data_IF_401677811598
#
_entry.id   IF_401677811598
#
_cell.length_a   1.000
_cell.length_b   1.000
_cell.length_c   1.000
_cell.angle_alpha   90.00
_cell.angle_beta   90.00
_cell.angle_gamma   90.00
#
_symmetry.space_group_name_H-M   'P 1'
#
loop_
_entity.id
_entity.type
_entity.pdbx_description
1 polymer ?
#
# COMPACT_ATOMS: atom_id res chain seq x y z
N UNK A 1 -9.19 -24.16 19.51
CA UNK A 1 -9.92 -23.54 17.71
C UNK A 1 -10.37 -21.92 18.01
N UNK A 2 -10.75 -21.18 18.96
CA UNK A 2 -11.30 -19.71 19.21
C UNK A 2 -10.14 -19.39 19.06
N UNK A 3 -9.05 -19.26 20.33
CA UNK A 3 -7.68 -18.55 20.70
C UNK A 3 -6.89 -18.75 19.35
N UNK A 4 -6.62 -20.04 18.74
CA UNK A 4 -5.92 -20.07 17.62
C UNK A 4 -5.87 -19.24 16.25
N UNK A 5 -7.51 -19.07 15.72
CA UNK A 5 -8.15 -18.21 14.69
C UNK A 5 -8.00 -16.65 15.45
N UNK A 6 -7.76 -16.20 16.63
CA UNK A 6 -7.73 -14.81 16.71
C UNK A 6 -6.59 -14.64 17.16
N UNK A 7 -5.30 -15.79 17.10
CA UNK A 7 -4.14 -15.47 16.84
C UNK A 7 -3.45 -15.08 15.78
N UNK A 8 -3.98 -16.28 14.40
CA UNK A 8 -3.34 -15.96 13.17
C UNK A 8 -3.99 -15.01 12.64
N UNK A 9 -5.43 -14.32 13.21
CA UNK A 9 -5.95 -13.06 12.77
C UNK A 9 -4.59 -12.02 12.91
N UNK A 10 -4.46 -11.79 14.38
CA UNK A 10 -3.91 -10.48 14.92
C UNK A 10 -2.29 -10.67 14.36
N UNK A 11 -2.24 -11.45 14.20
CA UNK A 11 -0.53 -11.73 13.60
C UNK A 11 -0.97 -11.45 11.95
N UNK A 12 -1.57 -12.13 11.48
CA UNK A 12 -1.57 -11.59 9.77
C UNK A 12 -2.27 -10.17 9.44
N UNK A 13 -3.07 -9.38 10.88
CA UNK A 13 -3.11 -8.56 10.32
C UNK A 13 -2.24 -7.52 10.97
N UNK A 14 -1.42 -7.45 11.81
CA UNK A 14 -0.07 -6.64 12.49
C UNK A 14 0.98 -6.73 11.24
N UNK A 15 0.78 -8.00 10.07
CA UNK A 15 1.80 -7.97 8.74
C UNK A 15 1.31 -7.43 7.84
N UNK A 16 -0.25 -7.12 7.59
CA UNK A 16 -0.48 -7.35 6.76
C UNK A 16 -1.16 -5.41 6.30
N UNK A 17 -1.41 -4.92 7.61
CA UNK A 17 -1.87 -3.51 7.68
C UNK A 17 -0.56 -2.94 8.18
N UNK A 18 -0.42 -1.52 7.13
CA UNK A 18 0.52 -0.80 7.88
C UNK A 18 -0.08 0.18 9.09
N UNK A 19 -1.30 0.29 9.32
CA UNK A 19 -2.36 0.99 9.94
C UNK A 19 -3.25 0.40 10.43
N UNK A 20 -3.16 -0.58 11.57
CA UNK A 20 -4.35 -1.20 12.00
C UNK A 20 -5.10 -0.60 12.75
N UNK A 21 -6.31 -0.77 12.44
CA UNK A 21 -7.65 0.77 12.25
C UNK A 21 -7.97 0.62 13.95
N UNK A 22 -7.44 -0.59 15.14
CA UNK A 22 -7.32 -0.35 16.72
C UNK A 22 -6.52 -0.09 17.42
N UNK A 23 -4.92 0.58 16.50
CA UNK A 23 -3.89 0.99 17.27
C UNK A 23 -3.23 1.82 16.61
N UNK A 24 -3.82 3.29 16.87
CA UNK A 24 -3.85 4.38 16.12
C UNK A 24 -2.72 4.75 17.14
N UNK A 25 -1.31 5.51 16.61
CA UNK A 25 -0.21 6.14 17.20
C UNK A 25 0.70 5.63 18.02
N UNK A 26 0.89 3.87 17.81
CA UNK A 26 2.05 2.81 17.93
C UNK A 26 3.05 3.03 16.71
N UNK A 27 4.12 3.27 17.02
CA UNK A 27 5.29 3.43 16.22
C UNK A 27 5.49 2.04 15.35
N UNK A 28 5.81 1.86 14.14
CA UNK A 28 6.27 0.54 13.14
C UNK A 28 7.58 -0.70 14.56
N UNK A 29 7.98 0.26 14.70
CA UNK A 29 8.60 -1.09 16.07
C UNK A 29 7.40 -1.81 16.94
N UNK A 30 6.35 -0.98 17.52
CA UNK A 30 5.83 -1.64 18.31
C UNK A 30 4.72 -3.13 17.46
N UNK A 31 5.00 -2.86 16.44
CA UNK A 31 4.45 -3.39 15.50
C UNK A 31 5.00 -4.77 15.09
N UNK A 32 6.41 -4.39 15.20
CA UNK A 32 7.08 -5.81 15.34
C UNK A 32 7.44 -6.31 16.45
N UNK A 33 7.54 -6.09 17.13
CA UNK A 33 7.20 -6.57 18.85
C UNK A 33 5.43 -7.19 19.03
N UNK A 34 5.25 -6.62 18.48
CA UNK A 34 3.30 -7.14 18.76
C UNK A 34 4.32 -8.92 17.57
N UNK A 35 4.18 -8.43 16.34
CA UNK A 35 4.82 -9.53 15.42
C UNK A 35 5.44 -10.78 16.14
N UNK A 36 6.33 -10.27 16.78
CA UNK A 36 7.80 -11.46 17.57
C UNK A 36 6.48 -11.73 18.63
N UNK A 37 6.03 -11.15 19.36
CA UNK A 37 4.85 -11.48 20.61
C UNK A 37 4.01 -12.94 20.29
N UNK A 38 3.28 -12.29 19.01
CA UNK A 38 2.71 -13.44 18.62
C UNK A 38 3.37 -14.80 18.46
N UNK A 39 4.55 -14.45 17.80
CA UNK A 39 5.25 -15.70 17.26
C UNK A 39 5.65 -16.19 18.59
N UNK A 40 6.15 -15.73 19.83
CA UNK A 40 6.04 -16.39 20.66
C UNK A 40 5.12 -16.62 21.18
N UNK A 41 3.82 -16.35 21.36
CA UNK A 41 2.80 -17.12 21.90
C UNK A 41 2.29 -18.26 21.16
N UNK A 42 2.21 -18.07 20.05
CA UNK A 42 1.46 -19.30 19.17
C UNK A 42 3.01 -20.42 19.07
N UNK A 43 4.41 -20.78 19.42
CA UNK A 43 5.10 -21.44 19.57
C UNK A 43 4.89 -22.04 21.26
N UNK A 44 4.41 -21.48 21.72
CA UNK A 44 4.53 -21.81 23.60
C UNK A 44 2.56 -22.33 23.14
N UNK A 45 1.38 -22.38 22.68
CA UNK A 45 0.24 -22.83 22.29
C UNK A 45 0.41 -23.96 21.56
N UNK A 46 1.42 -23.88 20.50
CA UNK A 46 1.38 -25.25 20.03
C UNK A 46 2.36 -26.38 21.50
N UNK A 47 3.19 -25.76 22.24
CA UNK A 47 3.95 -27.36 22.87
C UNK A 47 2.51 -27.49 23.87
N UNK A 48 1.11 -26.13 24.10
CA UNK A 48 0.34 -27.22 24.99
C UNK A 48 -0.54 -27.95 23.97
N UNK A 49 -1.07 -27.93 22.82
CA UNK A 49 -1.45 -28.48 22.06
C UNK A 49 -0.50 -30.27 22.07
N UNK A 50 0.24 -30.18 21.84
CA UNK A 50 1.20 -31.36 21.83
C UNK A 50 1.15 -31.84 23.17
N UNK A 51 1.12 -30.82 24.26
CA UNK A 51 0.96 -31.83 25.81
C UNK A 51 -0.38 -32.55 25.85
N UNK A 52 -1.28 -31.66 25.45
CA UNK A 52 -3.23 -32.13 25.16
C UNK A 52 -2.98 -33.46 24.18
N UNK A 53 -2.48 -33.31 22.85
CA UNK A 53 -2.56 -34.32 22.09
C UNK A 53 -1.66 -35.78 22.57
N UNK A 54 -0.88 -35.34 23.22
CA UNK A 54 0.05 -36.77 23.97
C UNK A 54 -1.17 -37.21 25.21
N UNK A 55 -1.26 -36.67 26.27
CA UNK A 55 -2.06 -37.03 26.82
C UNK A 55 -3.16 -37.31 26.73
N UNK A 56 -3.94 -37.48 25.57
CA UNK A 56 -5.20 -37.79 24.86
C UNK A 56 -4.82 -39.26 24.20
N UNK A 57 -3.86 -39.45 23.69
CA UNK A 57 -3.09 -40.80 23.54
C UNK A 57 -2.68 -41.61 24.88
N UNK A 58 -2.30 -41.04 25.55
CA UNK A 58 -1.93 -41.95 27.24
C UNK A 58 -3.16 -42.05 27.91
N UNK A 59 -4.29 -41.41 27.34
CA UNK A 59 -5.48 -41.74 28.20
C UNK A 59 -6.61 -42.76 27.53
N UNK A 60 -6.13 -43.19 26.16
CA UNK A 60 -6.71 -44.28 25.17
C UNK A 60 -5.74 -45.66 25.85
N UNK A 61 -5.56 -46.16 26.15
CA UNK A 61 -4.92 -47.49 26.52
C UNK A 61 -5.95 -48.40 26.05
N UNK A 62 -7.04 -48.68 26.36
CA UNK A 62 -7.76 -49.99 25.91
C UNK A 62 -9.24 -49.71 25.99
N UNK A 63 -10.11 -49.12 26.10
CA UNK A 63 -11.63 -48.92 25.93
C UNK A 63 -12.86 -48.57 24.74
N UNK A 64 -11.97 -48.85 23.36
CA UNK A 64 -12.85 -48.99 22.28
C UNK A 64 -13.11 -50.23 22.56
N UNK A 65 -13.86 -50.80 22.93
CA UNK A 65 -13.82 -52.36 23.42
C UNK A 65 -14.89 -52.94 22.41
N UNK A 66 -15.49 -51.90 20.92
CA UNK A 66 -16.29 -52.58 20.14
C UNK A 66 -16.04 -52.32 18.79
N UNK A 67 -14.55 -51.56 18.33
CA UNK A 67 -14.60 -51.40 16.99
C UNK A 67 -13.45 -52.19 16.40
N UNK A 68 -13.60 -53.02 16.11
CA UNK A 68 -12.70 -54.03 15.70
C UNK A 68 -11.20 -53.38 14.99
N UNK A 69 -10.55 -53.88 15.42
CA UNK A 69 -9.15 -53.22 15.57
C UNK A 69 -8.27 -52.93 14.09
N UNK A 70 -8.68 -53.84 13.39
CA UNK A 70 -8.64 -53.76 11.97
C UNK A 70 -9.83 -53.63 10.73
N UNK A 71 -10.64 -53.16 11.10
CA UNK A 71 -11.69 -52.69 10.27
C UNK A 71 -11.09 -51.35 9.51
N UNK A 72 -11.18 -51.31 8.27
CA UNK A 72 -10.57 -50.27 7.47
C UNK A 72 -11.53 -49.08 8.08
N UNK A 73 -12.62 -49.04 8.72
CA UNK A 73 -13.00 -47.69 9.47
C UNK A 73 -12.16 -47.05 10.48
N UNK A 74 -12.05 -48.08 11.37
CA UNK A 74 -11.16 -47.54 12.73
C UNK A 74 -9.59 -46.98 12.08
N UNK A 75 -8.86 -47.58 10.99
CA UNK A 75 -7.64 -47.17 10.58
C UNK A 75 -7.59 -45.86 10.38
N UNK A 76 -9.00 -45.64 9.17
CA UNK A 76 -9.51 -44.54 8.88
C UNK A 76 -9.86 -42.74 10.02
N UNK A 77 -10.18 -43.40 11.10
CA UNK A 77 -10.37 -42.77 12.16
C UNK A 77 -9.51 -42.30 12.86
N UNK A 78 -8.45 -43.20 12.82
CA UNK A 78 -6.95 -42.85 13.53
C UNK A 78 -6.13 -42.04 12.78
N UNK A 79 -6.20 -41.96 11.48
CA UNK A 79 -5.47 -41.08 10.88
C UNK A 79 -5.87 -39.58 10.61
N UNK A 80 -7.30 -39.45 10.58
CA UNK A 80 -7.94 -38.02 10.68
C UNK A 80 -8.09 -37.59 12.31
N UNK A 81 -7.70 -38.14 13.33
CA UNK A 81 -7.48 -37.87 14.30
C UNK A 81 -6.23 -37.37 14.25
N UNK A 82 -5.34 -38.09 14.25
CA UNK A 82 -3.92 -37.61 13.79
C UNK A 82 -3.80 -36.63 12.86
N UNK A 83 -4.17 -36.19 11.49
CA UNK A 83 -4.37 -35.37 10.82
C UNK A 83 -4.73 -33.87 11.28
N UNK A 84 -6.02 -34.31 12.52
CA UNK A 84 -6.28 -33.02 13.42
C UNK A 84 -5.33 -32.35 14.03
N UNK A 85 -4.99 -33.52 14.99
CA UNK A 85 -4.17 -33.23 15.87
C UNK A 85 -2.43 -32.60 15.43
N UNK A 86 -2.08 -32.91 14.31
CA UNK A 86 -0.85 -32.93 14.00
C UNK A 86 -1.13 -30.89 13.33
N UNK A 87 -2.62 -31.04 12.47
CA UNK A 87 -2.76 -29.71 12.38
C UNK A 87 -2.61 -28.57 13.37
N UNK A 88 -3.26 -29.05 14.97
CA UNK A 88 -3.60 -28.37 16.06
C UNK A 88 -2.10 -28.05 16.14
N UNK A 89 -1.20 -28.65 16.56
CA UNK A 89 0.38 -28.69 16.84
C UNK A 89 1.08 -27.41 16.02
N UNK A 90 0.68 -27.95 14.38
CA UNK A 90 1.50 -26.91 13.26
C UNK A 90 0.48 -25.89 13.50
N UNK A 91 -0.40 -25.26 12.90
CA UNK A 91 -1.19 -24.05 12.74
C UNK A 91 -0.53 -22.94 13.71
N UNK A 92 -0.68 -23.03 15.36
CA UNK A 92 0.12 -22.08 16.16
C UNK A 92 0.76 -21.58 15.73
N UNK A 93 1.98 -22.40 14.83
CA UNK A 93 3.33 -22.00 14.79
C UNK A 93 3.60 -21.51 13.74
N UNK A 94 3.00 -21.70 12.20
CA UNK A 94 2.66 -21.70 10.94
C UNK A 94 1.72 -21.46 10.42
N UNK A 95 0.75 -21.44 10.71
CA UNK A 95 -0.69 -20.84 9.98
C UNK A 95 -0.48 -18.99 10.00
N UNK A 96 0.14 -18.57 10.41
CA UNK A 96 0.41 -16.90 10.58
C UNK A 96 0.80 -16.80 9.33
N UNK A 97 2.30 -17.02 8.74
CA UNK A 97 3.32 -17.67 7.65
C UNK A 97 2.39 -18.47 6.26
N UNK A 98 1.94 -19.24 6.74
CA UNK A 98 1.15 -19.86 5.35
C UNK A 98 -0.29 -19.09 4.95
N UNK A 99 -0.88 -18.10 6.13
CA UNK A 99 -1.77 -17.59 5.36
C UNK A 99 -1.41 -16.07 4.92
N UNK A 100 -0.61 -15.86 5.50
CA UNK A 100 0.39 -14.69 5.09
C UNK A 100 -0.11 -14.03 3.96
N UNK A 101 0.39 -15.03 3.08
CA UNK A 101 0.95 -14.74 1.36
C UNK A 101 -0.86 -14.21 0.69
N UNK A 102 -1.01 -15.33 1.24
CA UNK A 102 -2.69 -15.44 0.68
C UNK A 102 -3.22 -14.17 1.31
N UNK A 103 -3.63 -13.83 2.29
CA UNK A 103 -4.18 -12.46 2.78
C UNK A 103 -3.57 -11.36 1.88
N UNK A 104 -2.30 -11.36 2.00
CA UNK A 104 -1.54 -9.83 1.54
C UNK A 104 -2.39 -9.78 0.47
N UNK A 105 -2.04 -11.06 -0.88
CA UNK A 105 -2.59 -11.12 -1.82
C UNK A 105 -4.00 -10.70 -1.96
N UNK A 106 -4.89 -11.21 -1.21
CA UNK A 106 -6.16 -10.50 -1.47
C UNK A 106 -6.17 -9.42 -0.88
N UNK A 107 -5.93 -8.35 0.46
CA UNK A 107 -5.81 -7.47 0.74
C UNK A 107 -5.12 -6.43 -0.21
N UNK A 108 -4.14 -6.74 -1.06
CA UNK A 108 -3.26 -5.68 -2.18
C UNK A 108 -4.76 -5.57 -3.59
N UNK A 109 -5.39 -6.83 -3.45
CA UNK A 109 -6.13 -6.60 -4.64
C UNK A 109 -7.64 -5.78 -3.63
N UNK A 110 -7.88 -6.11 -2.82
CA UNK A 110 -9.71 -5.94 -2.56
C UNK A 110 -9.69 -4.65 -1.22
N UNK A 111 -8.51 -4.22 -0.90
CA UNK A 111 -8.51 -3.30 0.50
C UNK A 111 -8.94 -1.96 0.20
N UNK A 112 -8.49 -1.19 -0.75
CA UNK A 112 -9.24 -0.33 -1.48
C UNK A 112 -10.63 -0.31 -2.35
N UNK A 113 -11.31 -1.34 -2.44
CA UNK A 113 -12.74 -1.74 -3.30
C UNK A 113 -13.68 -0.73 -3.00
N UNK A 114 -13.71 -0.07 -1.18
CA UNK A 114 -14.93 0.84 -0.66
C UNK A 114 -14.01 1.75 -0.88
N UNK A 115 -13.25 2.30 -1.84
CA UNK A 115 -12.84 3.73 -2.13
C UNK A 115 -13.37 3.79 -3.75
N UNK A 116 -13.96 5.42 -4.11
CA UNK A 116 -13.74 5.61 -5.55
C UNK A 116 -12.89 5.60 -6.39
N UNK A 117 -11.68 5.41 -5.69
CA UNK A 117 -10.01 5.86 -6.35
C UNK A 117 -8.95 4.99 -5.42
N UNK A 118 -7.96 4.44 -6.48
CA UNK A 118 -6.64 3.91 -5.53
C UNK A 118 -5.61 4.76 -6.65
N UNK A 119 -4.13 4.43 -6.10
CA UNK A 119 -2.91 5.23 -6.54
C UNK A 119 -2.14 4.35 -6.52
N UNK A 120 -1.64 3.49 -7.16
CA UNK A 120 0.05 2.76 -7.18
C UNK A 120 1.23 3.54 -7.51
N UNK A 121 1.55 3.43 -6.06
CA UNK A 121 2.87 4.27 -5.97
C UNK A 121 4.29 3.46 -6.62
N UNK A 122 5.06 3.74 -7.56
CA UNK A 122 5.89 2.68 -7.96
C UNK A 122 7.70 3.29 -7.82
N UNK A 123 7.96 3.28 -6.81
CA UNK A 123 9.00 3.47 -6.20
C UNK A 123 10.71 2.98 -6.73
N UNK A 124 11.20 3.62 -7.96
CA UNK A 124 12.67 2.67 -7.99
C UNK A 124 13.57 3.31 -6.69
N UNK A 125 14.16 2.15 -6.57
CA UNK A 125 15.24 2.14 -5.42
C UNK A 125 16.63 3.27 -5.74
N UNK A 126 17.18 4.09 -5.19
CA UNK A 126 18.16 5.29 -5.50
C UNK A 126 19.21 4.70 -6.51
N UNK A 127 19.55 3.66 -6.53
CA UNK A 127 20.70 3.06 -7.52
C UNK A 127 20.10 3.12 -9.12
N UNK A 128 19.08 2.52 -9.14
CA UNK A 128 18.79 2.63 -10.66
C UNK A 128 18.29 4.02 -11.40
N UNK A 129 19.08 4.67 -12.00
CA UNK A 129 19.29 6.19 -12.59
C UNK A 129 18.37 6.64 -13.62
N UNK A 130 18.06 5.19 -13.88
CA UNK A 130 17.44 5.55 -15.32
C UNK A 130 15.89 5.49 -15.34
N UNK A 131 15.59 4.75 -13.88
CA UNK A 131 13.88 4.58 -13.66
C UNK A 131 13.42 5.80 -12.89
N UNK A 132 12.44 6.32 -12.84
CA UNK A 132 11.41 7.86 -12.10
C UNK A 132 10.81 6.77 -11.18
N UNK A 133 10.61 7.48 -9.96
CA UNK A 133 9.58 7.29 -9.35
C UNK A 133 7.82 6.98 -9.66
N UNK A 134 7.22 6.74 -9.75
CA UNK A 134 5.58 7.49 -10.51
C UNK A 134 4.59 7.20 -9.73
N UNK A 135 3.38 7.25 -10.00
CA UNK A 135 2.04 7.25 -9.02
C UNK A 135 0.89 6.89 -10.07
N UNK A 136 0.42 6.11 -10.08
CA UNK A 136 -0.48 5.41 -11.47
C UNK A 136 -1.85 5.46 -10.60
N UNK A 137 -2.54 6.38 -11.06
CA UNK A 137 -3.88 6.63 -10.72
C UNK A 137 -4.85 5.75 -11.06
N UNK A 138 -5.74 5.01 -10.75
CA UNK A 138 -7.22 4.34 -10.68
C UNK A 138 -8.26 4.64 -10.45
N UNK A 139 -9.31 4.29 -11.25
CA UNK A 139 -10.78 4.23 -10.90
C UNK A 139 -11.22 2.79 -10.71
N UNK A 140 -11.95 2.55 -9.63
CA UNK A 140 -12.74 1.62 -9.16
C UNK A 140 -14.61 1.86 -9.83
N UNK A 141 -14.57 1.84 -11.17
CA UNK A 141 -16.05 1.57 -11.79
C UNK A 141 -16.87 0.47 -11.19
N UNK A 142 -17.91 0.40 -10.97
CA UNK A 142 -19.03 -0.37 -10.19
C UNK A 142 -19.16 -1.29 -11.76
N UNK A 143 -19.43 -0.66 -12.54
CA UNK A 143 -19.53 -1.37 -13.86
C UNK A 143 -18.27 -2.78 -14.67
N UNK A 144 -17.27 -2.10 -14.11
CA UNK A 144 -15.68 -2.56 -14.47
C UNK A 144 -15.81 -3.99 -13.92
N UNK A 145 -15.29 -5.34 -14.39
CA UNK A 145 -14.38 -6.58 -13.48
C UNK A 145 -13.30 -5.36 -12.68
N UNK A 146 -12.36 -4.74 -13.53
CA UNK A 146 -10.96 -4.25 -13.44
C UNK A 146 -10.69 -2.76 -13.44
N UNK A 147 -10.13 -2.55 -12.26
CA UNK A 147 -10.20 -1.25 -12.16
C UNK A 147 -9.11 -0.65 -13.72
N UNK A 148 -9.83 0.66 -13.66
CA UNK A 148 -9.07 1.78 -15.20
C UNK A 148 -8.23 2.51 -14.68
N UNK A 149 -6.77 2.39 -15.42
CA UNK A 149 -5.60 3.34 -15.21
C UNK A 149 -6.56 4.64 -16.14
N UNK A 150 -6.27 5.69 -15.37
CA UNK A 150 -6.46 7.01 -15.87
C UNK A 150 -5.50 8.14 -16.13
N UNK A 151 -4.54 8.12 -15.26
CA UNK A 151 -3.27 8.74 -15.71
C UNK A 151 -1.80 8.54 -15.07
N UNK A 152 -0.93 8.85 -15.20
CA UNK A 152 0.52 8.91 -14.46
C UNK A 152 0.80 9.85 -14.04
N UNK A 153 1.22 9.88 -13.12
CA UNK A 153 2.61 11.01 -12.57
C UNK A 153 3.68 10.59 -12.36
N UNK A 154 4.64 11.43 -12.42
CA UNK A 154 6.71 10.95 -12.35
C UNK A 154 6.76 12.40 -10.96
N UNK A 155 7.80 11.63 -10.13
CA UNK A 155 8.17 13.11 -9.23
C UNK A 155 9.96 12.58 -10.01
N UNK A 156 10.62 13.82 -10.03
CA UNK A 156 12.05 13.75 -10.35
C UNK A 156 12.66 14.65 -9.14
N UNK A 157 13.83 14.74 -9.09
CA UNK A 157 14.77 15.79 -8.40
C UNK A 157 14.78 16.88 -8.94
N UNK A 158 14.31 18.21 -8.74
CA UNK A 158 15.01 19.18 -9.71
C UNK A 158 16.37 19.80 -9.52
N UNK A 159 17.02 19.93 -8.40
CA UNK A 159 18.53 19.90 -7.81
C UNK A 159 18.59 18.69 -7.01
N UNK A 160 20.21 18.94 -6.56
CA UNK A 160 20.43 17.46 -6.20
C UNK A 160 20.11 17.10 -5.04
N UNK A 161 18.64 17.36 -4.31
CA UNK A 161 17.97 16.56 -2.91
C UNK A 161 17.00 17.18 -2.41
N UNK A 162 17.22 18.95 -2.59
CA UNK A 162 16.18 19.61 -1.56
C UNK A 162 14.66 20.02 -2.23
N UNK A 163 14.80 19.64 -3.35
CA UNK A 163 13.44 20.19 -4.62
C UNK A 163 13.27 19.28 -5.49
N UNK A 164 11.92 18.64 -5.26
CA UNK A 164 11.80 17.87 -6.10
C UNK A 164 9.97 18.37 -6.83
N UNK A 165 10.21 17.71 -8.26
CA UNK A 165 8.74 18.49 -9.30
C UNK A 165 7.88 16.83 -9.28
N UNK A 166 6.29 16.75 -8.73
CA UNK A 166 5.69 16.06 -9.51
C UNK A 166 4.79 16.37 -10.57
N UNK A 167 5.05 15.85 -11.57
CA UNK A 167 4.14 16.39 -12.92
C UNK A 167 3.51 15.19 -13.42
N UNK A 168 2.17 15.48 -14.17
CA UNK A 168 1.57 14.72 -14.85
C UNK A 168 2.29 14.16 -16.06
N UNK A 169 2.59 13.25 -16.52
CA UNK A 169 3.71 12.24 -17.39
C UNK A 169 2.91 11.77 -18.82
N UNK A 170 1.51 11.31 -18.37
CA UNK A 170 1.19 10.46 -19.74
C UNK A 170 -0.59 10.60 -19.10
N UNK A 171 -1.58 9.96 -20.19
CA UNK A 171 -2.99 9.90 -20.02
C UNK A 171 -3.18 8.26 -20.36
N UNK A 172 -3.49 7.45 -19.74
CA UNK A 172 -3.68 6.18 -20.64
C UNK A 172 -4.85 6.35 -21.05
N UNK A 173 -5.69 6.74 -20.48
CA UNK A 173 -7.42 6.53 -20.77
C UNK A 173 -7.59 8.03 -21.94
N UNK A 174 -8.30 8.16 -22.44
CA UNK A 174 -8.74 9.61 -23.29
C UNK A 174 -9.14 10.09 -22.17
N UNK A 175 -8.96 11.94 -22.76
CA UNK A 175 -9.16 12.74 -21.59
C UNK A 175 -10.68 13.46 -21.61
N UNK A 176 -11.68 12.62 -22.91
CA UNK A 176 -12.60 13.02 -22.85
C UNK A 176 -13.59 11.70 -22.17
N UNK A 177 -12.66 10.76 -22.06
CA UNK A 177 -13.47 9.87 -21.10
C UNK A 177 -13.52 9.51 -19.71
N UNK A 178 -12.51 10.88 -19.17
CA UNK A 178 -12.43 10.70 -17.71
C UNK A 178 -13.28 11.27 -17.15
N UNK A 179 -14.01 10.48 -16.26
CA UNK A 179 -15.03 11.12 -15.50
C UNK A 179 -14.69 12.49 -14.97
N UNK A 180 -15.40 13.67 -14.70
CA UNK A 180 -14.85 14.90 -14.33
C UNK A 180 -14.28 15.28 -12.75
N UNK A 181 -14.88 14.01 -12.08
CA UNK A 181 -14.64 14.22 -10.45
C UNK A 181 -13.20 13.38 -10.75
N UNK A 182 -12.49 12.52 -11.29
CA UNK A 182 -11.31 11.95 -11.43
C UNK A 182 -10.04 12.72 -12.38
N UNK A 183 -10.33 13.91 -13.37
CA UNK A 183 -9.87 14.57 -13.71
C UNK A 183 -8.65 15.37 -12.89
N UNK A 184 -7.49 15.31 -12.83
CA UNK A 184 -6.51 15.83 -12.40
C UNK A 184 -6.66 17.31 -12.18
N UNK A 185 -6.65 18.21 -11.13
CA UNK A 185 -6.45 19.97 -11.58
C UNK A 185 -4.87 20.61 -11.41
N UNK A 186 -3.91 19.65 -11.17
CA UNK A 186 -2.77 20.37 -11.10
C UNK A 186 -1.85 19.48 -12.47
N UNK A 187 -1.08 20.81 -13.03
CA UNK A 187 -0.23 19.77 -13.82
C UNK A 187 1.38 19.35 -13.01
N UNK A 188 1.63 20.58 -12.54
CA UNK A 188 2.90 20.21 -11.74
C UNK A 188 2.64 20.46 -9.83
N UNK A 189 3.52 19.87 -9.06
CA UNK A 189 3.83 20.16 -7.53
C UNK A 189 5.03 20.00 -7.29
N UNK A 190 5.96 21.49 -6.94
CA UNK A 190 6.87 21.65 -6.60
C UNK A 190 7.65 21.23 -4.86
N UNK A 191 8.01 20.89 -4.39
CA UNK A 191 8.13 20.43 -2.91
C UNK A 191 9.75 21.11 -3.01
N UNK A 192 9.90 21.96 -1.58
CA UNK A 192 10.86 22.30 -1.28
C UNK A 192 11.07 21.83 0.16
N UNK A 193 11.68 20.54 0.28
CA UNK A 193 11.77 19.43 1.45
C UNK A 193 13.12 20.80 2.38
N UNK A 194 13.36 21.44 2.59
CA UNK A 194 14.43 22.16 2.90
C UNK A 194 13.52 23.74 3.98
N UNK A 195 12.74 24.04 3.21
CA UNK A 195 11.28 25.10 3.75
C UNK A 195 9.96 24.32 3.80
N UNK A 196 10.20 23.18 4.12
CA UNK A 196 8.70 22.15 4.36
C UNK A 196 7.36 22.87 3.41
N UNK A 197 7.77 23.42 2.06
CA UNK A 197 6.95 23.66 1.67
C UNK A 197 6.50 23.71 0.05
N UNK A 198 5.64 23.40 -0.27
CA UNK A 198 4.87 22.85 -1.56
C UNK A 198 4.15 24.11 -2.74
N UNK A 199 4.62 23.92 -3.77
CA UNK A 199 3.59 24.92 -4.62
C UNK A 199 3.18 24.01 -5.86
N UNK A 200 2.26 24.44 -6.27
CA UNK A 200 1.28 23.44 -7.19
C UNK A 200 0.90 24.90 -8.65
N UNK A 201 0.92 24.27 -9.78
CA UNK A 201 0.76 24.88 -10.98
C UNK A 201 -0.57 24.30 -11.48
N UNK A 202 -1.50 25.04 -12.14
CA UNK A 202 -2.66 24.41 -12.83
C UNK A 202 -2.42 25.06 -14.30
N UNK A 203 -2.81 24.40 -15.25
CA UNK A 203 -3.14 25.04 -16.28
C UNK A 203 -4.56 25.58 -16.45
N UNK A 204 -4.80 26.85 -17.43
CA UNK A 204 -5.57 27.70 -17.52
C UNK A 204 -5.78 27.53 -18.96
N UNK A 205 -6.99 27.10 -20.20
CA UNK A 205 -6.86 26.80 -21.49
C UNK A 205 -7.40 28.43 -21.69
N UNK A 206 -6.16 28.95 -22.71
CA UNK A 206 -6.73 30.40 -23.09
C UNK A 206 -7.24 30.25 -24.11
N UNK A 207 -8.25 29.03 -24.77
CA UNK A 207 -9.22 29.57 -25.68
C UNK A 207 -10.77 28.86 -25.63
N UNK A 208 -11.53 29.82 -25.66
CA UNK A 208 -12.70 29.63 -25.80
C UNK A 208 -13.21 29.36 -27.04
N UNK A 209 -12.68 29.37 -28.47
CA UNK A 209 -13.96 29.59 -29.53
C UNK A 209 -12.12 28.93 -30.53
N UNK A 210 -11.62 27.46 -30.60
CA UNK A 210 -11.47 26.73 -31.49
C UNK A 210 -11.94 25.37 -31.48
N UNK A 211 -12.29 25.03 -33.06
CA UNK A 211 -12.93 23.46 -33.07
C UNK A 211 -11.50 22.38 -32.82
N UNK A 212 -12.14 21.93 -32.28
CA UNK A 212 -12.13 19.88 -32.21
C UNK A 212 -10.08 19.71 -32.51
N UNK A 213 -8.77 20.42 -32.63
CA UNK A 213 -7.77 19.82 -33.26
C UNK A 213 -6.80 21.01 -32.69
N UNK A 214 -7.04 21.72 -31.79
CA UNK A 214 -5.44 22.35 -31.74
C UNK A 214 -5.53 22.47 -30.14
N UNK A 215 -4.02 22.01 -29.73
CA UNK A 215 -3.47 22.14 -28.55
C UNK A 215 -3.34 23.79 -28.41
N UNK A 216 -4.77 23.86 -27.42
CA UNK A 216 -4.58 26.09 -27.54
C UNK A 216 -3.90 25.92 -26.26
N UNK A 217 -2.69 27.12 -26.53
CA UNK A 217 -1.55 27.36 -25.47
C UNK A 217 -2.21 27.43 -24.02
N UNK A 218 -1.76 26.21 -23.33
CA UNK A 218 -2.55 26.47 -21.56
C UNK A 218 -1.33 26.92 -20.78
N UNK A 219 -2.10 28.09 -20.51
CA UNK A 219 -1.00 28.96 -19.81
C UNK A 219 -1.16 28.68 -18.15
N UNK A 220 0.14 27.98 -17.46
CA UNK A 220 0.46 27.38 -16.39
C UNK A 220 0.61 28.63 -15.73
N UNK A 221 -0.41 28.77 -14.45
CA UNK A 221 -0.69 30.01 -13.44
C UNK A 221 -0.29 29.11 -12.00
N UNK A 222 0.23 29.60 -11.45
CA UNK A 222 0.13 29.53 -9.79
C UNK A 222 -1.33 29.29 -8.71
N UNK A 223 -1.62 28.01 -8.34
CA UNK A 223 -2.75 27.80 -7.98
C UNK A 223 -2.89 27.11 -6.93
N UNK A 224 -2.14 26.65 -5.85
CA UNK A 224 -1.56 26.13 -4.72
C UNK A 224 -0.62 26.29 -4.00
N UNK A 225 -0.51 26.60 -3.11
CA UNK A 225 0.70 26.27 -2.06
C UNK A 225 0.54 25.75 -1.13
N UNK A 226 1.30 24.83 -0.48
CA UNK A 226 1.19 24.42 0.93
C UNK A 226 2.06 24.22 1.78
N UNK A 227 2.60 23.98 3.36
CA UNK A 227 3.44 23.70 4.24
C UNK A 227 3.26 22.45 4.76
N UNK A 228 4.01 21.27 5.05
CA UNK A 228 3.85 20.77 5.56
C UNK A 228 4.78 20.16 6.93
N UNK A 229 4.05 19.98 7.90
CA UNK A 229 5.35 20.12 9.13
C UNK A 229 5.02 18.28 9.37
N UNK A 230 6.34 17.77 8.78
CA UNK A 230 6.87 16.13 9.51
C UNK A 230 6.40 16.08 10.93
N UNK A 231 5.67 16.71 11.68
CA UNK A 231 5.42 16.60 13.18
C UNK A 231 4.21 15.68 13.10
N UNK A 232 2.88 16.29 12.68
CA UNK A 232 1.22 16.07 11.77
C UNK A 232 0.12 16.26 10.98
N UNK A 233 0.56 17.49 10.69
CA UNK A 233 -0.25 18.59 9.69
C UNK A 233 0.42 18.68 8.25
N UNK A 234 -0.40 18.30 7.66
CA UNK A 234 -0.02 18.79 5.73
C UNK A 234 -0.91 19.97 6.09
N UNK A 235 -0.56 21.57 5.61
CA UNK A 235 -1.60 22.52 5.43
C UNK A 235 -1.39 22.73 3.79
N UNK A 236 -2.37 23.02 3.19
CA UNK A 236 -2.99 23.42 1.36
C UNK A 236 -3.96 24.63 2.30
N UNK A 237 -3.23 25.57 1.01
CA UNK A 237 -3.68 26.68 1.20
C UNK A 237 -4.16 26.92 -0.72
N UNK A 238 -5.41 26.50 -0.94
CA UNK A 238 -5.80 26.09 -2.55
C UNK A 238 -6.88 27.22 -3.05
N UNK A 239 -6.10 28.40 -3.90
CA UNK A 239 -6.38 29.58 -4.47
C UNK A 239 -6.61 29.41 -5.99
N UNK A 240 -6.45 28.13 -6.58
CA UNK A 240 -7.92 28.11 -7.99
C UNK A 240 -7.35 26.30 -7.63
N UNK A 241 -9.01 25.58 -8.38
CA UNK A 241 -9.11 24.50 -8.51
C UNK A 241 -9.30 23.76 -10.33
N UNK A 242 -9.19 24.89 -10.88
CA UNK A 242 -9.85 24.29 -12.24
C UNK A 242 -9.79 22.94 -12.94
N UNK A 243 -10.22 21.94 -13.16
CA UNK A 243 -9.85 20.88 -13.98
C UNK A 243 -9.05 21.17 -15.40
N UNK A 244 -8.14 20.61 -15.79
CA UNK A 244 -7.25 20.83 -16.86
C UNK A 244 -8.21 20.29 -18.16
N UNK A 245 -9.57 20.14 -18.35
CA UNK A 245 -10.14 19.88 -19.20
C UNK A 245 -10.52 20.55 -20.16
N UNK A 246 -10.00 20.59 -21.50
CA UNK A 246 -9.97 21.80 -22.39
C UNK A 246 -11.67 21.57 -23.21
N UNK A 247 -12.45 21.39 -22.43
CA UNK A 247 -13.91 21.36 -23.52
C UNK A 247 -15.21 22.42 -22.24
N UNK A 248 -14.38 22.80 -21.44
CA UNK A 248 -15.66 23.64 -20.48
C UNK A 248 -14.87 25.00 -20.62
N UNK A 249 -15.32 25.83 -21.40
CA UNK A 249 -14.70 27.26 -21.45
C UNK A 249 -16.34 28.09 -21.42
N UNK A 250 -17.35 27.78 -20.98
CA UNK A 250 -18.82 28.84 -21.00
C UNK A 250 -19.22 28.81 -19.96
N UNK A 251 -19.23 27.69 -19.24
CA UNK A 251 -20.47 27.49 -18.23
C UNK A 251 -20.22 26.89 -16.53
N UNK A 252 -18.73 26.90 -16.47
CA UNK A 252 -17.87 27.27 -14.96
C UNK A 252 -17.85 28.21 -14.19
N UNK A 253 -18.52 28.80 -13.48
CA UNK A 253 -18.25 29.52 -12.74
C UNK A 253 -16.75 30.12 -12.28
N UNK A 254 -16.30 31.24 -13.21
CA UNK A 254 -15.34 32.21 -12.76
C UNK A 254 -14.77 32.24 -10.79
N UNK A 255 -13.25 32.20 -10.83
CA UNK A 255 -13.31 31.51 -9.63
C UNK A 255 -14.00 30.82 -8.18
N UNK A 256 -13.45 28.89 -8.71
CA UNK A 256 -13.15 28.73 -7.49
C UNK A 256 -13.01 29.35 -6.30
N UNK A 257 -14.18 28.97 -5.47
CA UNK A 257 -13.40 29.88 -3.88
C UNK A 257 -11.81 29.23 -3.17
N UNK A 258 -10.87 30.54 -2.96
CA UNK A 258 -10.35 30.24 -2.31
C UNK A 258 -10.23 29.17 -0.67
N UNK A 259 -9.94 27.76 -1.00
CA UNK A 259 -10.50 26.72 -0.01
C UNK A 259 -9.03 26.48 0.55
N UNK A 260 -9.02 26.58 2.22
CA UNK A 260 -8.20 26.31 2.92
C UNK A 260 -8.42 24.70 3.03
N UNK A 261 -7.59 23.31 3.29
CA UNK A 261 -7.84 22.63 3.72
C UNK A 261 -6.77 22.05 4.13
N UNK A 262 -7.06 21.91 5.90
CA UNK A 262 -6.16 21.08 6.62
C UNK A 262 -6.27 19.39 6.74
N UNK A 263 -4.92 18.97 6.69
CA UNK A 263 -5.34 17.46 6.16
C UNK A 263 -3.68 16.96 7.44
N UNK A 264 -4.49 16.50 8.52
CA UNK A 264 -3.68 16.06 9.78
C UNK A 264 -3.75 13.96 9.67
N UNK A 265 -2.79 13.79 10.07
CA UNK A 265 -2.46 12.65 10.53
C UNK A 265 -3.15 12.09 11.58
N UNK A 266 -3.78 11.19 12.22
CA UNK A 266 -3.82 10.87 13.44
C UNK A 266 -3.04 9.96 13.88
N UNK A 267 -2.24 10.92 14.92
CA UNK A 267 -1.19 10.18 15.87
C UNK A 267 0.39 11.02 15.09
N UNK A 268 1.42 9.96 15.86
CA UNK A 268 2.65 10.88 15.25
C UNK A 268 3.28 9.49 14.22
N UNK A 269 3.71 10.53 13.05
CA UNK A 269 4.62 10.32 12.19
C UNK A 269 3.84 10.20 10.19
N UNK A 270 4.55 10.80 9.67
CA UNK A 270 3.99 10.03 8.28
C UNK A 270 5.61 9.74 7.96
N UNK A 271 6.59 9.47 8.52
CA UNK A 271 8.11 9.06 8.20
C UNK A 271 8.80 7.91 8.89
N UNK A 272 8.53 6.92 8.44
CA UNK A 272 8.70 5.86 9.00
C UNK A 272 10.04 5.44 8.43
N UNK A 273 11.36 5.67 9.36
CA UNK A 273 12.82 5.51 9.22
C UNK A 273 12.90 3.98 8.92
N UNK A 274 13.09 3.49 8.18
CA UNK A 274 13.19 1.91 7.85
C UNK A 274 11.99 0.99 7.37
N UNK A 275 10.74 1.50 7.28
CA UNK A 275 9.58 1.04 6.93
C UNK A 275 8.67 1.25 6.37
N UNK A 276 7.88 0.26 5.51
CA UNK A 276 6.73 1.00 4.67
C UNK A 276 5.72 2.28 5.29
N UNK A 277 5.98 3.39 4.46
CA UNK A 277 5.02 4.62 4.32
C UNK A 277 3.29 4.10 5.05
N UNK A 278 3.38 4.78 6.09
CA UNK A 278 1.72 4.34 6.81
C UNK A 278 0.90 5.31 7.26
N UNK A 279 0.23 5.85 6.71
CA UNK A 279 -0.72 7.20 6.79
C UNK A 279 -2.31 7.06 6.48
N UNK A 280 -3.26 7.35 7.38
CA UNK A 280 -4.37 7.40 6.84
C UNK A 280 -5.09 9.33 6.86
N UNK A 281 -4.77 9.95 6.16
CA UNK A 281 -5.05 11.24 6.10
C UNK A 281 -6.40 11.57 6.25
N UNK A 282 -6.70 12.71 7.37
CA UNK A 282 -8.25 13.00 7.35
C UNK A 282 -8.39 14.67 7.35
N UNK A 283 -9.56 15.07 6.81
CA UNK A 283 -9.62 16.55 7.27
C UNK A 283 -10.05 16.80 8.28
N UNK A 284 -8.82 18.06 9.38
CA UNK A 284 -8.96 18.60 10.24
C UNK A 284 -10.12 19.92 10.45
N UNK A 285 -11.18 19.45 11.01
CA UNK A 285 -12.22 20.91 10.92
C UNK A 285 -11.67 21.94 12.10
N UNK A 286 -12.46 22.94 11.48
CA UNK A 286 -12.06 24.42 12.64
C UNK A 286 -11.89 24.19 14.23
N UNK A 287 -12.76 23.05 14.49
CA UNK A 287 -13.21 22.47 15.74
C UNK A 287 -11.69 21.78 16.34
N UNK A 288 -10.65 21.37 15.63
CA UNK A 288 -9.73 20.95 15.83
C UNK A 288 -10.12 19.11 16.27
N UNK A 289 -11.13 18.83 15.37
CA UNK A 289 -11.60 17.40 15.45
C UNK A 289 -11.40 16.77 14.01
N UNK A 290 -10.95 15.36 13.87
CA UNK A 290 -10.74 14.62 12.77
C UNK A 290 -11.99 14.55 12.33
N UNK A 291 -11.74 14.82 10.93
CA UNK A 291 -13.55 14.71 9.72
C UNK A 291 -13.09 13.45 8.87
N UNK A 292 -13.18 13.56 7.67
CA UNK A 292 -13.31 12.44 6.60
C UNK A 292 -11.98 11.97 6.58
N UNK A 293 -11.93 10.58 5.90
CA UNK A 293 -10.62 10.13 4.95
C UNK A 293 -10.07 10.79 3.87
N UNK A 294 -9.29 11.74 3.71
CA UNK A 294 -9.28 11.87 2.06
C UNK A 294 -8.26 10.54 1.50
N UNK A 295 -7.30 10.12 2.28
CA UNK A 295 -6.53 8.62 1.10
C UNK A 295 -6.10 8.27 2.77
N UNK A 296 -5.65 6.71 1.92
CA UNK A 296 -5.31 5.54 3.25
C UNK A 296 -4.05 5.00 2.81
N UNK A 297 -2.82 4.62 3.28
CA UNK A 297 -1.90 3.63 2.86
C UNK A 297 -2.71 2.51 2.79
N UNK A 298 -2.72 1.44 1.63
CA UNK A 298 -3.18 0.06 2.12
C UNK A 298 -2.39 -0.50 2.22
N UNK A 299 -1.25 -1.05 1.68
CA UNK A 299 -0.19 -2.03 1.52
C UNK A 299 0.58 -2.27 0.78
N UNK A 300 2.08 -2.86 0.71
CA UNK A 300 3.07 -3.15 -0.39
C UNK A 300 2.52 -4.35 -1.35
N UNK A 301 3.33 -4.43 -2.24
CA UNK A 301 3.05 -5.29 -2.91
C UNK A 301 4.02 -6.97 -2.39
N UNK A 302 3.81 -7.72 -2.53
CA UNK A 302 4.46 -8.98 -2.08
C UNK A 302 5.11 -9.83 -2.77
N UNK A 303 5.20 -9.58 -3.99
CA UNK A 303 6.24 -9.41 -5.27
C UNK A 303 7.40 -8.67 -5.45
N UNK A 304 6.74 -7.54 -4.84
CA UNK A 304 7.56 -5.98 -5.11
C UNK A 304 7.27 -5.14 -3.82
N UNK A 305 8.57 -4.59 -3.10
CA UNK A 305 8.43 -4.19 -1.67
C UNK A 305 8.04 -2.44 -1.89
N UNK A 306 8.47 -2.15 -3.14
CA UNK A 306 8.70 -0.97 -3.64
C UNK A 306 7.29 -0.27 -4.45
N UNK A 307 6.76 -1.11 -4.90
CA UNK A 307 5.00 -0.73 -4.70
C UNK A 307 4.26 -0.41 -3.84
N UNK A 308 3.68 0.53 -3.33
CA UNK A 308 2.71 0.51 -2.14
C UNK A 308 1.21 1.04 -2.86
N UNK A 309 0.16 0.61 -2.63
CA UNK A 309 -0.99 1.26 -2.99
C UNK A 309 -1.73 2.03 -1.93
N UNK A 310 -1.93 3.07 -2.74
CA UNK A 310 -3.16 4.28 -1.34
C UNK A 310 -4.22 4.48 -1.89
N UNK A 311 -5.23 4.12 -0.98
CA UNK A 311 -7.00 4.47 -1.33
C UNK A 311 -6.98 5.77 -1.01
N UNK A 312 -8.04 6.44 -1.98
CA UNK A 312 -8.11 7.45 -2.08
C UNK A 312 -9.75 7.47 -1.92
N UNK A 313 -10.24 8.61 -1.31
CA UNK A 313 -11.65 8.78 -0.94
C UNK A 313 -11.96 10.43 -1.68
N UNK A 314 -11.08 10.91 -1.64
CA UNK A 314 -11.09 12.82 -1.68
C UNK A 314 -12.18 13.18 -0.33
N UNK A 315 -11.90 14.52 -0.77
CA UNK A 315 -12.78 15.26 0.37
C UNK A 315 -14.19 15.63 0.63
N UNK A 316 -14.63 15.59 2.09
CA UNK A 316 -16.58 15.00 1.95
C UNK A 316 -17.01 16.52 1.76
N UNK A 317 -18.42 16.60 1.13
CA UNK A 317 -18.81 17.61 0.61
C UNK A 317 -18.47 17.05 -0.96
N UNK A 318 -17.91 17.03 -1.75
CA UNK A 318 -17.37 16.16 -2.60
C UNK A 318 -17.78 14.96 -2.93
N UNK A 319 -18.87 14.27 -2.92
CA UNK A 319 -18.72 12.75 -3.28
C UNK A 319 -18.24 12.48 -4.93
N UNK A 320 -16.99 11.53 -5.03
CA UNK A 320 -16.37 11.46 -5.76
C UNK A 320 -14.74 11.72 -5.32
N UNK A 321 -13.99 10.42 -6.18
CA UNK A 321 -12.43 10.80 -6.02
C UNK A 321 -11.87 11.82 -6.32
N UNK A 322 -12.11 13.19 -5.64
CA UNK A 322 -11.55 14.14 -6.57
C UNK A 322 -10.37 14.36 -6.39
N UNK A 323 -9.59 14.41 -7.70
CA UNK A 323 -7.89 14.04 -7.88
C UNK A 323 -7.86 15.80 -8.01
N UNK A 324 -8.21 16.13 -6.10
CA UNK A 324 -8.02 17.73 -6.61
C UNK A 324 -6.65 18.09 -5.40
N UNK A 325 -5.70 19.42 -5.32
CA UNK A 325 -4.70 19.17 -4.90
C UNK A 325 -4.44 18.58 -3.21
N UNK A 326 -5.35 18.43 -2.55
CA UNK A 326 -6.00 17.97 -1.69
C UNK A 326 -5.21 16.01 -1.80
N UNK A 327 -5.29 15.81 -2.63
CA UNK A 327 -4.60 14.43 -3.15
C UNK A 327 -3.17 13.91 -3.78
N UNK A 328 -3.23 15.27 -4.35
CA UNK A 328 -2.02 15.24 -5.54
C UNK A 328 -0.77 15.64 -4.42
N UNK A 329 -1.36 16.86 -3.42
CA UNK A 329 0.00 17.23 -2.83
C UNK A 329 0.65 15.95 -1.70
N UNK A 330 0.28 15.13 -0.54
CA UNK A 330 0.39 14.56 -0.36
C UNK A 330 0.97 13.00 -0.82
N UNK A 331 0.38 12.37 -1.96
CA UNK A 331 0.33 11.54 -2.89
C UNK A 331 2.22 11.78 -3.43
N UNK A 332 2.60 12.67 -3.82
CA UNK A 332 4.21 13.03 -4.19
C UNK A 332 5.09 12.77 -2.67
N UNK A 333 4.55 13.63 -1.38
CA UNK A 333 5.30 12.91 -0.15
C UNK A 333 5.75 11.91 -0.23
N UNK A 334 4.35 10.92 0.14
CA UNK A 334 3.94 9.22 0.29
C UNK A 334 5.02 8.43 -0.78
N UNK A 335 5.07 8.68 -2.33
CA UNK A 335 6.09 8.29 -3.06
C UNK A 335 7.52 8.93 -2.74
N UNK A 336 8.40 9.93 -2.55
CA UNK A 336 9.68 9.59 -1.54
C UNK A 336 9.72 9.55 -0.20
N UNK A 337 8.77 9.24 0.08
CA UNK A 337 9.27 7.93 1.62
C UNK A 337 8.97 6.48 1.24
N UNK A 338 8.12 6.20 0.11
CA UNK A 338 8.23 5.40 -0.38
C UNK A 338 9.75 4.48 -1.16
N UNK A 339 10.50 5.89 -2.08
CA UNK A 339 11.38 5.83 -2.76
C UNK A 339 12.55 5.55 -1.55
N UNK A 340 12.81 6.04 -0.32
CA UNK A 340 13.40 6.32 0.54
C UNK A 340 13.34 5.01 1.27
N UNK A 341 12.39 4.19 1.56
CA UNK A 341 12.20 2.65 2.01
C UNK A 341 12.67 1.28 0.92
N UNK A 342 12.49 2.00 -0.49
CA UNK A 342 12.38 1.03 -1.13
C UNK A 342 14.18 1.15 -1.48
N UNK A 343 14.77 2.40 -0.70
CA UNK A 343 16.35 2.36 -1.17
C UNK A 343 17.02 1.93 0.38
N UNK A 344 16.42 1.98 1.43
CA UNK A 344 17.05 1.49 2.76
C UNK A 344 16.97 -0.23 2.27
N UNK A 345 15.55 -1.11 1.90
CA UNK A 345 15.47 -2.50 1.02
C UNK A 345 16.67 -2.87 0.39
N UNK A 346 17.20 -2.17 -0.75
CA UNK A 346 17.69 -2.45 -1.63
C UNK A 346 19.59 -2.53 -1.18
N UNK A 347 19.77 -1.97 0.33
CA UNK A 347 20.73 -1.90 0.85
C UNK A 347 21.16 -3.00 1.78
N UNK A 348 19.94 -3.56 2.45
CA UNK A 348 20.12 -4.86 3.26
C UNK A 348 20.30 -6.18 2.54
N UNK A 349 19.69 -5.96 1.04
CA UNK A 349 19.79 -7.47 0.57
C UNK A 349 21.26 -7.59 -0.29
N UNK A 350 21.66 -5.83 -0.70
CA UNK A 350 22.84 -6.29 -0.49
C UNK A 350 24.38 -7.18 0.15
N UNK A 351 23.51 -7.11 1.84
CA UNK A 351 24.16 -7.71 2.88
C UNK A 351 23.67 -9.10 2.88
N UNK A 352 22.66 -9.73 2.59
CA UNK A 352 22.54 -11.16 2.65
C UNK A 352 23.01 -11.95 1.49
N UNK A 353 24.28 -12.80 1.91
CA UNK A 353 24.76 -14.08 0.97
C UNK A 353 23.83 -15.12 0.98
N UNK A 354 23.36 -15.39 -0.99
CA UNK A 354 22.69 -16.03 -1.55
C UNK A 354 22.61 -17.53 -0.43
N UNK A 355 21.46 -17.38 0.26
CA UNK A 355 21.08 -18.68 1.07
C UNK A 355 19.25 -19.03 -0.19
N UNK A 356 18.96 -18.72 -1.69
CA UNK A 356 18.58 -18.43 -2.38
C UNK A 356 19.25 -19.94 -3.65
N UNK A 357 20.39 -20.99 -3.44
CA UNK A 357 20.48 -21.30 -4.37
C UNK A 357 20.97 -22.93 -3.65
N UNK A 358 20.09 -23.78 -3.36
CA UNK A 358 19.87 -24.89 -2.74
C UNK A 358 18.65 -25.23 -3.48
N UNK A 359 18.25 -25.99 -4.85
CA UNK A 359 17.59 -26.53 -5.46
C UNK A 359 18.47 -27.26 -6.41
N UNK A 360 17.84 -28.33 -6.76
CA UNK A 360 18.62 -29.94 -6.82
C UNK A 360 19.70 -29.65 -8.09
N UNK A 361 20.86 -30.48 -8.01
CA UNK A 361 21.76 -30.83 -9.18
C UNK A 361 22.07 -32.07 -8.95
N UNK A 362 21.24 -33.32 -8.69
CA UNK A 362 21.88 -34.48 -8.15
C UNK A 362 22.22 -35.38 -10.10
N UNK A 363 23.40 -35.89 -9.88
CA UNK A 363 24.34 -36.58 -10.54
C UNK A 363 24.02 -37.03 -11.93
N UNK A 364 25.49 -36.72 -12.42
CA UNK A 364 25.48 -37.16 -14.11
C UNK A 364 26.94 -37.42 -14.09
N UNK A 365 27.62 -38.65 -13.78
CA UNK A 365 29.51 -38.94 -13.53
C UNK A 365 29.57 -40.08 -15.01
N UNK A 366 29.72 -39.47 -16.30
CA UNK A 366 31.13 -40.33 -16.51
C UNK A 366 32.33 -39.84 -17.41
N UNK A 367 33.40 -39.94 -17.25
CA UNK A 367 34.32 -40.61 -18.12
C UNK A 367 35.00 -39.90 -19.11
N UNK A 368 36.59 -39.51 -18.68
CA UNK A 368 37.25 -40.15 -19.73
C UNK A 368 37.68 -39.26 -21.15
N UNK A 369 38.80 -38.68 -21.04
CA UNK A 369 40.17 -39.01 -21.67
C UNK A 369 40.40 -38.13 -23.06
N UNK A 370 41.72 -37.54 -22.78
CA UNK A 370 42.08 -36.69 -23.55
C UNK A 370 44.00 -36.25 -23.06
N UNK A 371 45.03 -36.61 -23.16
CA UNK A 371 46.48 -36.36 -22.79
C UNK A 371 46.58 -35.33 -23.91
N UNK A 372 47.52 -34.20 -23.53
CA UNK A 372 48.24 -33.72 -24.54
C UNK A 372 48.81 -32.07 -24.77
N UNK A 373 49.58 -31.19 -24.11
CA UNK A 373 50.20 -30.08 -24.08
C UNK A 373 51.35 -29.79 -23.09
#
# INVERSE_FOLDING_TARGET
MVADGWWIYYYVQSNVDPIPSHVVGKSAEAINAFAGMMFIFGFFWSLVHAFVGRAYREADPDDVCCADRDTVLGVLGRILAWSVILFLIIMPFFGGWIVERSVHSHVWSHRCDSFPAFVILDANPPKNTTAVNVAQFFINQPSSSKPTQLFTYEIASTDNGSNWRFSLQSWQTPQESIPLPFYPTLQSIHYDLGNQTMNGNCTLSTVANATHDAVGNTTVVPCMSGTFDSGAHLFFNITSAVPLNNTLSTSYPAATPNVTALLAIPGNGWAFKGHQPALQLQEEQPSGSLGNIVLRTATTKLSDKTQLKVCVAGPLDRQGATVQPEVLGPIGLILLSQANYAGVLSQLVDFEPDMADIDGGEEGERARGGRGG
#
